data_IF_657223199758
#
_entry.id   IF_657223199758
#
_cell.length_a   1.000
_cell.length_b   1.000
_cell.length_c   1.000
_cell.angle_alpha   90.00
_cell.angle_beta   90.00
_cell.angle_gamma   90.00
#
_symmetry.space_group_name_H-M   'P 1'
#
loop_
_entity.id
_entity.type
_entity.pdbx_description
1 polymer ?
#
# COMPACT_ATOMS: atom_id res chain seq x y z
N UNK A 1 12.24 0.18 -30.11
CA UNK A 1 11.42 -0.05 -28.50
C UNK A 1 12.36 1.07 -27.50
N UNK A 2 11.36 1.50 -26.52
CA UNK A 2 11.74 2.63 -25.28
C UNK A 2 11.78 1.14 -24.38
N UNK A 3 12.65 1.94 -23.41
CA UNK A 3 12.61 1.56 -22.32
C UNK A 3 11.86 2.81 -20.82
N UNK A 4 11.26 2.15 -20.16
CA UNK A 4 11.10 3.14 -19.22
C UNK A 4 11.09 2.74 -17.72
N UNK A 5 11.90 3.85 -16.72
CA UNK A 5 12.16 3.27 -15.33
C UNK A 5 11.98 4.14 -14.51
N UNK A 6 10.96 3.61 -13.67
CA UNK A 6 9.99 4.33 -12.43
C UNK A 6 10.66 4.01 -11.03
N UNK A 7 11.43 5.06 -10.41
CA UNK A 7 11.36 4.59 -8.81
C UNK A 7 12.94 4.66 -8.35
N UNK A 8 13.01 4.54 -7.33
CA UNK A 8 14.49 4.38 -6.51
C UNK A 8 15.00 2.93 -6.18
N UNK A 9 16.03 2.94 -6.62
CA UNK A 9 16.93 1.83 -5.61
C UNK A 9 16.15 0.93 -6.15
N UNK A 10 16.04 -0.59 -5.23
CA UNK A 10 15.57 -1.86 -5.89
C UNK A 10 13.88 -1.79 -6.15
N UNK A 11 13.09 -0.97 -5.90
CA UNK A 11 12.14 -1.02 -5.99
C UNK A 11 11.50 -0.44 -7.59
N UNK A 12 12.61 -0.46 -8.57
CA UNK A 12 12.56 -0.01 -9.88
C UNK A 12 11.39 -0.58 -10.84
N UNK A 13 10.50 -0.03 -11.13
CA UNK A 13 9.29 -0.31 -12.10
C UNK A 13 9.75 -0.49 -13.73
N UNK A 14 9.96 -1.56 -14.27
CA UNK A 14 10.50 -1.20 -16.15
C UNK A 14 9.39 -1.50 -16.88
N UNK A 15 8.95 -0.25 -17.77
CA UNK A 15 8.31 -0.81 -18.73
C UNK A 15 8.40 -0.59 -20.38
N UNK A 16 8.33 -1.34 -21.34
CA UNK A 16 8.84 -1.40 -22.46
C UNK A 16 7.91 -1.08 -23.55
N UNK A 17 7.85 -0.40 -24.55
CA UNK A 17 6.91 0.14 -25.46
C UNK A 17 8.23 0.27 -26.45
N UNK A 18 6.95 -0.83 -27.43
CA UNK A 18 7.80 -0.95 -29.32
C UNK A 18 6.98 0.16 -29.81
N UNK A 19 7.94 1.37 -30.13
CA UNK A 19 7.23 2.23 -30.93
C UNK A 19 7.67 2.04 -32.21
N UNK A 20 7.76 1.50 -33.17
CA UNK A 20 7.74 1.16 -34.50
C UNK A 20 8.61 -0.68 -34.10
N UNK A 21 8.29 -1.14 -35.74
CA UNK A 21 8.58 -2.67 -36.42
C UNK A 21 8.08 -2.47 -37.59
N UNK A 22 9.08 -2.71 -38.64
CA UNK A 22 8.95 -2.95 -39.66
C UNK A 22 8.23 -4.14 -40.20
N UNK A 23 7.47 -4.03 -41.21
CA UNK A 23 6.83 -5.90 -41.80
C UNK A 23 6.08 -6.57 -41.05
N UNK A 24 5.47 -6.17 -39.63
CA UNK A 24 4.96 -6.80 -39.33
C UNK A 24 3.68 -5.50 -38.06
N UNK A 25 2.83 -6.09 -37.53
CA UNK A 25 1.69 -5.08 -36.34
C UNK A 25 2.74 -5.88 -35.32
N UNK A 26 2.52 -4.55 -34.43
CA UNK A 26 2.81 -4.25 -32.67
C UNK A 26 2.02 -3.53 -31.91
N UNK A 27 2.43 -3.93 -30.88
CA UNK A 27 1.42 -3.67 -29.88
C UNK A 27 1.59 -2.18 -29.98
N UNK A 28 0.56 -1.36 -29.56
CA UNK A 28 0.63 0.23 -29.15
C UNK A 28 1.11 0.04 -27.72
N UNK A 29 0.73 -0.55 -27.13
CA UNK A 29 0.80 -0.32 -25.30
C UNK A 29 2.06 -0.49 -24.71
N UNK A 30 2.15 0.04 -23.15
CA UNK A 30 3.30 -0.48 -22.63
C UNK A 30 3.18 -1.58 -22.04
N UNK A 31 4.28 -2.09 -22.02
CA UNK A 31 4.60 -3.74 -20.95
C UNK A 31 5.38 -3.70 -19.98
N UNK A 32 5.20 -3.73 -18.67
CA UNK A 32 5.49 -3.80 -17.08
C UNK A 32 6.56 -5.32 -17.64
N UNK A 33 7.95 -5.17 -17.11
CA UNK A 33 8.73 -6.19 -16.94
C UNK A 33 9.16 -6.62 -15.99
N UNK A 34 9.70 -7.52 -15.49
CA UNK A 34 10.93 -7.94 -14.43
C UNK A 34 11.94 -8.75 -15.14
N UNK A 35 12.96 -8.56 -14.39
CA UNK A 35 14.11 -9.14 -14.65
C UNK A 35 14.58 -10.51 -13.33
N UNK A 36 14.45 -11.71 -13.78
CA UNK A 36 14.68 -12.63 -12.94
C UNK A 36 16.14 -13.37 -13.27
N UNK A 37 16.24 -13.99 -12.12
CA UNK A 37 17.58 -15.13 -12.73
C UNK A 37 17.81 -16.12 -13.86
N UNK A 38 16.10 -16.62 -14.44
CA UNK A 38 15.48 -16.89 -15.55
C UNK A 38 15.17 -16.18 -16.56
N UNK A 39 15.54 -14.76 -16.47
CA UNK A 39 15.55 -14.01 -17.44
C UNK A 39 14.05 -12.68 -17.89
N UNK A 40 14.28 -12.29 -18.72
CA UNK A 40 12.85 -11.55 -18.88
C UNK A 40 11.64 -11.93 -18.90
N UNK A 41 10.50 -11.58 -17.63
CA UNK A 41 9.12 -11.59 -17.40
C UNK A 41 8.19 -10.26 -18.05
N UNK A 42 7.09 -10.62 -18.81
CA UNK A 42 6.09 -9.62 -19.21
C UNK A 42 4.99 -9.16 -18.15
N UNK A 43 4.52 -8.69 -17.29
CA UNK A 43 2.99 -8.69 -16.44
C UNK A 43 2.38 -8.31 -17.40
N UNK A 44 1.22 -9.35 -17.91
CA UNK A 44 0.08 -8.71 -18.62
C UNK A 44 -0.72 -8.11 -17.59
N UNK A 45 -1.32 -6.81 -18.22
CA UNK A 45 -2.36 -6.09 -17.22
C UNK A 45 -3.95 -6.94 -16.43
N UNK A 46 -4.01 -8.06 -17.49
CA UNK A 46 -5.50 -8.27 -17.69
C UNK A 46 -5.29 -9.86 -16.62
N UNK A 47 -5.90 -9.46 -15.63
CA UNK A 47 -7.41 -10.35 -15.37
C UNK A 47 -8.05 -9.64 -14.19
N UNK A 48 -8.70 -8.54 -14.23
CA UNK A 48 -10.02 -8.09 -14.18
C UNK A 48 -11.29 -8.78 -14.18
N UNK A 49 -11.64 -9.69 -13.50
CA UNK A 49 -12.73 -10.26 -14.09
C UNK A 49 -13.74 -9.54 -14.62
N UNK A 50 -14.85 -9.50 -15.10
CA UNK A 50 -15.76 -8.90 -15.32
C UNK A 50 -16.82 -9.45 -14.35
N UNK A 51 -18.04 -8.40 -13.68
CA UNK A 51 -19.00 -8.69 -12.94
C UNK A 51 -19.69 -10.06 -13.27
N UNK A 52 -19.66 -11.17 -13.50
CA UNK A 52 -20.84 -12.19 -13.78
C UNK A 52 -20.38 -13.67 -13.90
N UNK A 53 -18.99 -14.33 -13.75
CA UNK A 53 -18.48 -15.18 -13.89
C UNK A 53 -18.48 -15.61 -12.46
N UNK A 54 -18.72 -17.15 -12.08
CA UNK A 54 -18.06 -17.20 -10.15
C UNK A 54 -16.79 -18.28 -10.86
N UNK A 55 -15.58 -17.99 -10.64
CA UNK A 55 -14.58 -18.75 -10.83
C UNK A 55 -14.42 -19.72 -9.86
N UNK A 56 -14.47 -21.46 -10.49
CA UNK A 56 -13.60 -21.60 -9.32
C UNK A 56 -12.37 -21.67 -8.74
N UNK A 57 -12.58 -21.95 -7.40
CA UNK A 57 -11.78 -21.97 -6.30
C UNK A 57 -9.98 -22.52 -7.36
N UNK A 58 -9.78 -21.19 -7.97
CA UNK A 58 -8.07 -21.11 -7.75
C UNK A 58 -7.56 -20.95 -6.63
N UNK A 59 -6.67 -21.59 -5.62
CA UNK A 59 -6.11 -21.26 -4.78
C UNK A 59 -4.95 -20.02 -5.21
N UNK A 60 -5.24 -18.83 -5.71
CA UNK A 60 -4.41 -18.04 -5.76
C UNK A 60 -3.86 -17.88 -4.17
N UNK A 61 -2.86 -18.59 -3.81
CA UNK A 61 -1.70 -17.73 -3.17
C UNK A 61 -2.18 -16.16 -3.22
N UNK A 62 -2.83 -15.85 -2.47
CA UNK A 62 -2.94 -14.32 -2.37
C UNK A 62 -1.57 -13.93 -1.61
N UNK A 63 -0.31 -13.77 -2.16
CA UNK A 63 0.87 -12.62 -1.29
C UNK A 63 0.14 -11.88 -0.75
N UNK A 64 0.11 -11.87 0.91
CA UNK A 64 -0.28 -11.00 2.09
C UNK A 64 0.51 -9.57 1.60
N UNK A 65 -0.58 -8.58 2.00
CA UNK A 65 0.15 -7.18 1.89
C UNK A 65 1.46 -7.03 2.65
N UNK A 66 2.37 -6.54 2.22
CA UNK A 66 3.74 -6.35 3.36
C UNK A 66 3.55 -5.45 4.44
N UNK A 67 4.37 -5.46 5.25
CA UNK A 67 4.64 -4.83 6.54
C UNK A 67 4.29 -3.56 6.22
N UNK A 68 5.48 -2.74 5.43
CA UNK A 68 5.52 -1.34 4.91
C UNK A 68 3.93 -1.12 4.38
N UNK A 69 3.71 -1.81 3.80
CA UNK A 69 2.17 -1.58 2.94
C UNK A 69 1.17 -1.52 4.24
N UNK A 70 0.68 -2.21 4.91
CA UNK A 70 -0.10 -1.98 5.80
C UNK A 70 0.38 -0.69 7.05
N UNK A 71 1.97 -0.16 7.59
CA UNK A 71 1.95 0.57 7.99
C UNK A 71 1.75 1.75 7.09
N UNK A 72 1.78 2.09 6.35
CA UNK A 72 1.45 3.30 4.85
C UNK A 72 -0.09 3.17 5.15
N UNK A 73 -0.90 2.25 5.47
CA UNK A 73 -2.23 2.40 5.39
C UNK A 73 -2.70 2.56 7.02
N UNK A 74 -2.19 2.48 7.47
CA UNK A 74 -1.84 2.56 9.29
C UNK A 74 -1.92 4.21 9.17
N UNK A 75 -0.84 4.99 8.96
CA UNK A 75 -0.79 6.07 9.12
C UNK A 75 -1.67 7.01 8.32
N UNK A 76 -2.00 6.88 7.69
CA UNK A 76 -3.10 7.39 6.23
C UNK A 76 -4.22 7.50 6.99
N UNK A 77 -4.96 6.05 7.44
CA UNK A 77 -6.03 6.45 8.32
C UNK A 77 -6.07 6.80 9.66
N UNK A 78 -4.81 7.04 10.50
CA UNK A 78 -4.53 7.78 11.81
C UNK A 78 -4.68 9.58 11.41
N UNK A 79 -4.09 9.85 10.29
CA UNK A 79 -3.75 11.10 9.85
C UNK A 79 -5.57 11.67 9.68
N UNK A 80 -6.06 10.68 8.61
CA UNK A 80 -7.44 11.17 8.23
C UNK A 80 -8.39 11.03 9.59
N UNK A 81 -8.01 10.45 10.64
CA UNK A 81 -9.34 10.08 11.61
C UNK A 81 -8.79 11.05 12.50
N UNK A 82 -7.73 11.89 12.74
CA UNK A 82 -6.99 13.40 13.31
C UNK A 82 -7.30 14.49 12.91
N UNK A 83 -8.50 15.09 12.82
CA UNK A 83 -9.13 16.38 12.79
C UNK A 83 -8.05 17.25 13.03
N UNK A 84 -7.15 17.88 12.50
CA UNK A 84 -5.99 18.79 12.73
C UNK A 84 -4.50 18.64 12.24
N UNK A 85 -3.35 19.53 12.87
CA UNK A 85 -2.13 19.58 12.23
C UNK A 85 -1.50 18.53 13.18
N UNK A 86 -1.10 17.06 12.19
CA UNK A 86 -0.50 15.88 13.06
C UNK A 86 1.44 16.94 12.65
N UNK A 87 2.00 16.46 13.82
CA UNK A 87 3.31 17.08 13.67
C UNK A 87 4.62 16.04 13.65
N UNK A 88 3.65 14.82 14.19
CA UNK A 88 4.86 13.04 13.43
C UNK A 88 4.48 12.10 14.19
N UNK A 89 4.21 10.99 13.62
CA UNK A 89 3.80 9.94 13.92
C UNK A 89 5.13 9.06 14.22
N UNK A 90 4.96 7.64 15.43
CA UNK A 90 5.91 6.83 15.14
C UNK A 90 5.34 5.96 15.24
N UNK A 91 5.62 4.56 14.78
CA UNK A 91 5.04 3.24 14.99
C UNK A 91 5.86 2.79 15.91
N UNK A 92 5.57 2.42 17.19
CA UNK A 92 6.44 1.52 18.20
C UNK A 92 6.63 0.24 18.27
N UNK A 93 5.29 -0.45 17.56
CA UNK A 93 5.66 -1.90 17.11
C UNK A 93 4.24 -2.21 16.45
N UNK A 94 5.00 -2.58 15.13
CA UNK A 94 4.33 -3.82 14.29
C UNK A 94 4.30 -5.28 14.59
N UNK A 95 3.56 -6.04 14.59
CA UNK A 95 3.61 -6.90 14.77
C UNK A 95 2.58 -7.92 13.95
N UNK A 96 2.53 -9.33 13.24
CA UNK A 96 1.39 -9.78 13.29
C UNK A 96 0.57 -10.70 14.12
N UNK A 97 -0.49 -10.73 14.24
CA UNK A 97 -1.38 -11.41 14.83
C UNK A 97 -2.28 -12.30 14.45
N UNK A 98 -2.59 -13.49 14.88
CA UNK A 98 -3.88 -14.63 14.16
C UNK A 98 -4.68 -14.12 14.99
N UNK A 99 -5.97 -13.65 14.22
CA UNK A 99 -7.45 -13.43 14.67
C UNK A 99 -7.92 -14.37 14.29
N UNK A 100 -7.92 -15.64 15.04
CA UNK A 100 -8.92 -17.00 14.30
C UNK A 100 -8.02 -17.65 13.29
N UNK A 101 -8.57 -17.71 12.15
CA UNK A 101 -8.38 -17.82 10.88
C UNK A 101 -7.17 -17.17 10.04
N UNK A 102 -7.65 -15.93 10.78
CA UNK A 102 -7.20 -14.60 9.59
C UNK A 102 -5.86 -13.94 10.38
N UNK A 103 -4.69 -13.96 9.11
CA UNK A 103 -4.04 -13.34 10.02
C UNK A 103 -3.61 -11.72 9.91
N UNK A 104 -3.70 -10.92 10.90
CA UNK A 104 -3.86 -9.39 11.10
C UNK A 104 -2.35 -9.01 11.62
N UNK A 105 -2.10 -7.96 11.19
CA UNK A 105 -1.20 -6.33 11.41
C UNK A 105 -1.32 -5.93 12.82
N UNK A 106 -0.49 -6.00 13.45
CA UNK A 106 -1.32 -5.06 14.68
C UNK A 106 -0.48 -3.83 14.94
N UNK A 107 -0.55 -2.70 14.15
CA UNK A 107 0.20 -1.42 14.18
C UNK A 107 -0.04 -0.93 15.52
N UNK A 108 0.84 -0.26 16.28
CA UNK A 108 0.46 0.64 17.56
C UNK A 108 1.68 1.71 17.49
N UNK A 109 1.56 2.84 17.90
CA UNK A 109 2.61 4.22 17.96
C UNK A 109 1.69 5.06 18.62
N UNK A 110 2.52 5.92 18.59
CA UNK A 110 2.52 7.35 19.21
C UNK A 110 1.95 8.65 18.02
N UNK A 111 1.16 9.81 18.10
CA UNK A 111 0.83 10.51 17.05
C UNK A 111 0.95 12.15 18.21
N UNK A 112 1.92 13.09 17.18
CA UNK A 112 1.96 13.79 17.92
C UNK A 112 0.95 15.02 17.54
N UNK A 113 -0.19 15.36 18.14
CA UNK A 113 -1.27 16.10 17.47
C UNK A 113 -0.77 17.82 18.07
N UNK A 114 -1.52 18.52 17.20
CA UNK A 114 -1.35 19.93 17.21
C UNK A 114 -2.75 20.54 17.61
N UNK A 115 -3.27 20.14 19.20
CA UNK A 115 -4.48 20.58 19.23
C UNK A 115 -4.28 22.22 19.24
N UNK A 116 -5.07 22.83 18.16
CA UNK A 116 -5.56 24.37 18.76
C UNK A 116 -6.80 24.45 19.10
N UNK A 117 -6.82 24.66 20.71
CA UNK A 117 -7.84 25.47 21.53
C UNK A 117 -8.72 26.53 20.93
N UNK A 118 -9.28 26.58 20.41
CA UNK A 118 -10.15 27.89 19.90
C UNK A 118 -9.64 29.36 20.25
N UNK A 119 -9.59 30.16 19.85
CA UNK A 119 -9.24 31.15 20.26
C UNK A 119 -7.71 32.09 19.67
N UNK A 120 -7.79 33.42 19.22
CA UNK A 120 -6.76 34.16 18.20
C UNK A 120 -5.50 34.26 18.86
N UNK A 121 -5.56 33.59 20.75
CA UNK A 121 -3.81 34.00 21.58
C UNK A 121 -3.64 32.75 22.28
N UNK A 122 -4.22 31.60 22.04
CA UNK A 122 -3.50 30.20 22.99
C UNK A 122 -2.45 29.88 22.07
N UNK A 123 -0.78 30.05 23.01
CA UNK A 123 0.17 28.87 22.04
C UNK A 123 -0.30 27.72 21.83
N UNK A 124 -0.14 26.91 21.09
CA UNK A 124 -0.26 25.80 19.96
C UNK A 124 0.09 24.58 21.28
N UNK A 125 -0.72 23.81 21.80
CA UNK A 125 -0.66 22.54 22.71
C UNK A 125 0.00 21.33 21.81
N UNK A 126 0.80 20.41 22.41
CA UNK A 126 1.26 19.30 21.20
C UNK A 126 0.73 18.20 22.58
N UNK A 127 -0.23 17.75 21.66
CA UNK A 127 -0.60 16.20 22.33
C UNK A 127 -0.18 15.14 22.21
N UNK A 128 0.37 14.30 22.98
CA UNK A 128 0.40 12.94 22.16
C UNK A 128 -0.50 11.98 22.89
N UNK A 129 -0.94 11.46 21.28
CA UNK A 129 -1.81 10.18 21.66
C UNK A 129 -1.39 8.91 21.12
N UNK A 130 -2.11 8.02 22.13
CA UNK A 130 -1.49 6.38 21.49
C UNK A 130 -2.64 6.08 20.63
N UNK A 131 -2.09 5.24 19.44
CA UNK A 131 -3.01 4.64 18.29
C UNK A 131 -2.67 3.60 17.98
N UNK A 132 -3.43 2.95 17.93
CA UNK A 132 -3.31 1.36 17.43
C UNK A 132 -4.18 1.03 15.68
N UNK A 133 -3.93 0.16 15.05
CA UNK A 133 -4.54 0.05 14.19
C UNK A 133 -4.27 -1.45 13.65
N UNK A 134 -5.43 -2.30 13.35
CA UNK A 134 -5.56 -3.68 13.14
C UNK A 134 -6.12 -3.82 11.50
N UNK A 135 -4.81 -4.05 10.59
CA UNK A 135 -5.23 -4.55 9.21
C UNK A 135 -4.84 -5.47 9.11
N UNK A 136 -6.04 -6.62 8.22
CA UNK A 136 -6.13 -8.10 8.16
C UNK A 136 -4.86 -8.26 6.44
N UNK A 137 -4.10 -9.07 7.04
CA UNK A 137 -2.65 -9.05 6.39
C UNK A 137 -3.16 -9.80 4.86
N UNK A 138 -4.14 -10.03 4.27
CA UNK A 138 -4.55 -10.38 3.34
C UNK A 138 -5.06 -9.74 2.22
N UNK A 139 -5.95 -8.71 2.81
CA UNK A 139 -6.56 -7.89 2.08
C UNK A 139 -6.39 -6.64 2.09
N UNK A 140 -5.76 -6.08 3.07
CA UNK A 140 -5.11 -4.27 3.36
C UNK A 140 -6.55 -4.03 3.68
N UNK A 141 -7.28 -4.93 4.37
CA UNK A 141 -8.29 -3.92 4.90
C UNK A 141 -8.26 -3.54 6.25
N UNK A 142 -8.90 -2.57 6.67
CA UNK A 142 -8.56 -2.56 8.35
C UNK A 142 -9.71 -2.18 9.13
N UNK A 143 -9.43 -3.09 9.91
CA UNK A 143 -10.81 -4.10 10.66
C UNK A 143 -10.67 -3.57 11.54
N UNK A 144 -10.08 -2.25 12.53
CA UNK A 144 -10.22 -1.59 13.62
C UNK A 144 -9.01 -0.36 13.70
N UNK A 145 -9.79 0.78 13.90
CA UNK A 145 -8.53 1.91 14.35
C UNK A 145 -9.18 2.07 15.52
N UNK A 146 -8.47 2.58 16.36
CA UNK A 146 -8.21 3.47 18.01
C UNK A 146 -6.86 4.42 17.85
N UNK A 147 -7.43 5.64 18.19
CA UNK A 147 -7.01 6.60 18.27
C UNK A 147 -7.18 7.35 19.78
#
# INVERSE_FOLDING_TARGET
IVLYYEGDGLTRTRALEVRKMRGTDHSDYMSFFDITDEGIRTVKLEEVPAPGERPKKVEKKREGISLEQAEMAAEHIVTQHMRGRVRGLTIETSGMKKLGDIPVFKISGTVEHVARPGGFSRREVTEMRFWTVQVDARSGKILACRV
#
